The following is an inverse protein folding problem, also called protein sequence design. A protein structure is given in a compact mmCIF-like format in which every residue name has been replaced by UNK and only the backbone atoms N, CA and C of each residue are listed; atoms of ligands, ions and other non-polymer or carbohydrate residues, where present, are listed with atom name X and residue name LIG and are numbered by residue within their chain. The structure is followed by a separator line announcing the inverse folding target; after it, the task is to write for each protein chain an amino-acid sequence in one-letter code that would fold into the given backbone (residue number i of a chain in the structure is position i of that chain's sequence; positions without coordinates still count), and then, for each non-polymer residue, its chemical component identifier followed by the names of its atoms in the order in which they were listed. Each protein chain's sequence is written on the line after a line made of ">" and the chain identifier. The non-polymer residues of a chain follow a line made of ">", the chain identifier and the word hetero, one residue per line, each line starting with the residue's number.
data_IF_013194969467
#
_entry.id   IF_013194969467
#
_cell.length_a   1.000
_cell.length_b   1.000
_cell.length_c   1.000
_cell.angle_alpha   90.00
_cell.angle_beta   90.00
_cell.angle_gamma   90.00
#
_symmetry.space_group_name_H-M   'P 1'
#
loop_
_entity.id
_entity.type
_entity.pdbx_description
1 polymer ?
#
# COMPACT_ATOMS: atom_id res chain seq x y z
N UNK A 1 8.64 -14.05 -33.24
CA UNK A 1 7.48 -13.86 -32.59
C UNK A 1 6.95 -14.25 -31.30
N UNK A 2 6.84 -15.80 -31.62
CA UNK A 2 6.86 -16.97 -30.26
C UNK A 2 7.86 -16.57 -29.32
N UNK A 3 8.99 -16.33 -29.39
CA UNK A 3 10.01 -16.30 -28.50
C UNK A 3 10.09 -14.57 -27.97
N UNK A 4 9.73 -14.14 -28.12
CA UNK A 4 9.34 -12.36 -27.88
C UNK A 4 8.26 -12.44 -27.08
N UNK A 5 6.94 -13.36 -27.46
CA UNK A 5 6.05 -13.26 -26.70
C UNK A 5 6.00 -14.10 -25.09
N UNK A 6 6.79 -14.97 -25.29
CA UNK A 6 7.15 -15.79 -24.49
C UNK A 6 8.27 -14.82 -22.88
N UNK A 7 9.08 -14.09 -23.38
CA UNK A 7 10.02 -13.24 -23.05
C UNK A 7 9.12 -12.02 -22.72
N UNK A 8 8.24 -11.32 -23.15
CA UNK A 8 7.29 -10.74 -22.37
C UNK A 8 6.13 -11.28 -21.65
N UNK A 9 5.64 -12.72 -21.53
CA UNK A 9 5.17 -12.99 -20.73
C UNK A 9 5.84 -13.53 -18.60
N UNK A 10 6.85 -13.64 -19.23
CA UNK A 10 8.00 -14.25 -18.47
C UNK A 10 8.26 -12.88 -17.48
N UNK A 11 7.94 -11.81 -17.89
CA UNK A 11 8.20 -10.14 -17.52
C UNK A 11 7.84 -10.26 -15.84
N UNK A 12 6.71 -11.11 -15.51
CA UNK A 12 5.68 -11.44 -14.59
C UNK A 12 5.00 -10.63 -14.26
N UNK A 13 4.83 -8.96 -14.54
CA UNK A 13 4.29 -8.00 -14.23
C UNK A 13 2.71 -7.98 -14.97
N UNK A 14 2.93 -8.80 -16.31
CA UNK A 14 1.98 -9.12 -17.54
C UNK A 14 0.72 -10.22 -17.05
N UNK A 15 1.44 -11.06 -16.14
CA UNK A 15 0.59 -12.30 -16.13
C UNK A 15 -0.04 -12.22 -14.91
N UNK A 16 0.60 -11.12 -13.98
CA UNK A 16 -0.44 -11.31 -12.63
C UNK A 16 -1.30 -10.31 -13.11
N UNK A 17 -1.09 -9.38 -14.10
CA UNK A 17 -2.37 -8.70 -14.17
C UNK A 17 -3.75 -9.41 -14.99
N UNK A 18 -2.89 -9.93 -16.32
CA UNK A 18 -3.86 -11.01 -17.15
C UNK A 18 -4.64 -11.90 -16.11
N UNK A 19 -4.35 -12.67 -14.77
CA UNK A 19 -4.81 -13.26 -13.73
C UNK A 19 -5.87 -12.44 -12.91
N UNK A 20 -5.64 -11.79 -12.58
CA UNK A 20 -6.45 -10.43 -11.80
C UNK A 20 -7.61 -10.29 -12.48
N UNK A 21 -8.10 -9.89 -13.91
CA UNK A 21 -8.93 -9.73 -14.92
C UNK A 21 -9.36 -10.50 -14.90
N UNK A 22 -8.50 -11.59 -15.38
CA UNK A 22 -9.56 -13.17 -15.88
C UNK A 22 -10.47 -13.54 -14.51
N UNK A 23 -9.92 -13.56 -13.21
CA UNK A 23 -10.69 -14.14 -11.99
C UNK A 23 -11.89 -13.11 -11.71
N UNK A 24 -11.25 -11.63 -11.70
CA UNK A 24 -12.58 -10.81 -11.67
C UNK A 24 -13.83 -10.43 -12.47
N UNK A 25 -13.52 -10.94 -14.15
CA UNK A 25 -14.25 -10.99 -14.56
C UNK A 25 -15.36 -12.25 -14.21
N UNK A 26 -14.75 -13.27 -14.20
CA UNK A 26 -15.45 -14.63 -13.85
C UNK A 26 -16.14 -14.38 -12.32
N UNK A 27 -15.74 -13.62 -11.50
CA UNK A 27 -16.26 -13.17 -10.10
C UNK A 27 -17.69 -12.47 -10.68
N UNK A 28 -17.47 -11.66 -11.01
CA UNK A 28 -18.45 -10.55 -11.58
C UNK A 28 -19.63 -11.42 -12.02
N UNK A 29 -19.24 -12.35 -13.54
CA UNK A 29 -20.28 -12.67 -14.03
C UNK A 29 -20.87 -14.10 -12.69
N UNK A 30 -20.62 -14.46 -11.89
CA UNK A 30 -21.14 -14.93 -10.67
C UNK A 30 -22.23 -14.44 -9.90
N UNK A 31 -21.60 -13.52 -9.67
CA UNK A 31 -22.45 -11.93 -8.82
C UNK A 31 -23.36 -11.87 -9.56
N UNK A 32 -23.48 -11.38 -10.50
CA UNK A 32 -24.53 -10.86 -11.73
C UNK A 32 -25.79 -12.08 -12.25
N UNK A 33 -24.91 -13.40 -12.33
CA UNK A 33 -25.68 -14.65 -12.31
C UNK A 33 -26.94 -14.66 -11.55
N UNK A 34 -25.91 -14.62 -9.83
CA UNK A 34 -26.75 -14.93 -8.71
C UNK A 34 -28.40 -13.60 -8.22
N UNK A 35 -27.79 -12.12 -8.86
CA UNK A 35 -28.20 -11.07 -8.84
C UNK A 35 -29.65 -11.38 -9.90
N UNK A 36 -29.30 -11.15 -11.36
CA UNK A 36 -30.55 -11.15 -12.30
C UNK A 36 -31.50 -13.00 -12.23
N UNK A 37 -30.76 -14.01 -11.81
CA UNK A 37 -31.71 -15.00 -11.49
C UNK A 37 -32.81 -14.71 -10.14
N UNK A 38 -31.88 -14.39 -9.08
CA UNK A 38 -32.77 -14.98 -7.92
C UNK A 38 -32.84 -13.14 -7.09
N UNK A 39 -32.53 -11.89 -7.27
CA UNK A 39 -32.79 -10.74 -6.75
C UNK A 39 -33.67 -10.27 -7.58
N UNK A 40 -33.25 -10.36 -8.92
CA UNK A 40 -34.53 -9.55 -9.47
C UNK A 40 -35.61 -9.77 -9.88
N UNK A 41 -35.86 -11.17 -9.91
CA UNK A 41 -37.14 -12.07 -9.74
C UNK A 41 -38.13 -11.87 -8.41
N UNK A 42 -37.13 -11.50 -7.45
CA UNK A 42 -37.63 -11.43 -6.08
C UNK A 42 -38.20 -9.66 -5.93
N UNK A 43 -37.39 -8.96 -6.46
CA UNK A 43 -38.03 -7.39 -6.61
C UNK A 43 -38.81 -6.92 -7.47
N UNK A 44 -39.10 -7.53 -8.70
CA UNK A 44 -40.19 -7.58 -9.42
C UNK A 44 -40.99 -8.15 -8.60
N UNK A 45 -41.01 -9.11 -7.98
CA UNK A 45 -42.45 -10.01 -7.52
C UNK A 45 -42.85 -8.59 -6.23
N UNK A 46 -42.46 -8.06 -5.51
CA UNK A 46 -43.04 -6.92 -4.78
C UNK A 46 -42.66 -5.11 -5.64
N UNK A 47 -42.16 -5.70 -6.42
CA UNK A 47 -42.20 -4.61 -7.25
C UNK A 47 -43.49 -3.99 -8.17
N UNK A 48 -44.24 -4.99 -8.35
CA UNK A 48 -45.09 -5.52 -9.80
C UNK A 48 -44.45 -5.50 -11.06
N UNK A 49 -45.13 -6.49 -12.26
CA UNK A 49 -44.45 -7.08 -13.22
C UNK A 49 -44.30 -5.87 -13.89
N UNK A 50 -42.93 -5.67 -14.39
CA UNK A 50 -42.44 -4.99 -15.22
C UNK A 50 -41.93 -3.39 -14.79
N UNK A 51 -40.69 -3.47 -13.55
CA UNK A 51 -39.93 -2.78 -13.88
C UNK A 51 -40.50 -1.24 -13.38
N UNK A 52 -41.26 -1.67 -11.17
CA UNK A 52 -41.46 -0.55 -10.81
C UNK A 52 -42.84 0.36 -11.51
N UNK A 53 -43.52 0.03 -12.36
CA UNK A 53 -44.67 1.01 -12.45
C UNK A 53 -44.60 2.19 -12.85
N UNK A 54 -42.93 3.37 -13.01
CA UNK A 54 -42.92 4.54 -13.02
C UNK A 54 -42.28 4.45 -14.18
N UNK A 55 -42.34 3.91 -15.56
CA UNK A 55 -42.30 4.03 -16.58
C UNK A 55 -43.15 5.31 -17.39
N UNK A 56 -42.43 6.45 -17.72
CA UNK A 56 -42.88 8.01 -18.43
C UNK A 56 -43.12 7.67 -20.05
N UNK A 57 -43.94 6.98 -20.55
CA UNK A 57 -43.98 7.28 -21.93
C UNK A 57 -44.47 8.77 -22.27
N UNK A 58 -42.82 9.08 -23.06
CA UNK A 58 -42.87 10.28 -23.68
C UNK A 58 -43.76 11.20 -24.57
N UNK A 59 -43.75 9.60 -25.75
CA UNK A 59 -44.59 9.87 -27.03
C UNK A 59 -45.50 8.53 -26.74
N UNK A 60 -46.69 8.96 -26.87
CA UNK A 60 -47.91 7.78 -26.88
C UNK A 60 -47.71 6.70 -27.96
N UNK A 61 -46.80 6.99 -29.27
CA UNK A 61 -46.83 6.33 -30.80
C UNK A 61 -45.62 5.62 -30.87
N UNK A 62 -44.32 5.72 -29.99
CA UNK A 62 -43.07 5.35 -29.81
C UNK A 62 -42.42 4.83 -28.84
N UNK A 63 -42.84 2.98 -28.92
CA UNK A 63 -42.17 2.27 -27.49
C UNK A 63 -40.50 2.76 -27.79
N UNK A 64 -39.67 3.37 -28.39
CA UNK A 64 -38.13 4.15 -28.01
C UNK A 64 -38.05 4.79 -27.29
N UNK A 65 -39.55 5.60 -26.86
CA UNK A 65 -39.28 6.97 -25.60
C UNK A 65 -39.98 6.41 -24.50
N UNK A 66 -39.97 4.68 -24.52
CA UNK A 66 -40.22 4.82 -22.61
C UNK A 66 -38.94 4.53 -21.40
N UNK A 67 -39.29 5.65 -20.34
CA UNK A 67 -38.59 5.92 -19.63
C UNK A 67 -38.61 4.99 -18.35
N UNK A 68 -37.84 4.31 -18.33
CA UNK A 68 -38.37 3.31 -17.03
C UNK A 68 -37.30 3.73 -16.31
N UNK A 69 -37.88 4.20 -15.07
CA UNK A 69 -37.32 4.29 -13.70
C UNK A 69 -37.18 3.74 -12.73
N UNK A 70 -38.08 2.48 -13.05
CA UNK A 70 -37.93 1.30 -12.22
C UNK A 70 -37.23 0.19 -12.41
N UNK A 71 -36.11 0.12 -13.93
CA UNK A 71 -35.01 0.13 -14.55
C UNK A 71 -33.71 0.21 -13.52
N UNK A 72 -33.81 1.74 -13.18
CA UNK A 72 -32.48 2.44 -12.93
C UNK A 72 -32.54 2.35 -11.15
N UNK A 73 -33.90 2.10 -10.46
CA UNK A 73 -34.11 1.78 -9.03
C UNK A 73 -33.01 0.36 -8.92
N UNK A 74 -34.00 -0.94 -9.75
CA UNK A 74 -33.69 -2.06 -9.43
C UNK A 74 -31.81 -2.31 -9.96
N UNK A 75 -31.52 -1.81 -10.81
CA UNK A 75 -30.14 -1.57 -11.31
C UNK A 75 -29.42 -1.03 -9.96
N UNK A 76 -29.93 -0.15 -9.16
CA UNK A 76 -29.17 0.50 -7.89
C UNK A 76 -28.97 -0.29 -6.75
N UNK A 77 -30.31 -1.21 -6.71
CA UNK A 77 -30.42 -2.48 -5.67
C UNK A 77 -29.74 -3.46 -5.86
N UNK A 78 -29.46 -3.78 -7.42
CA UNK A 78 -28.30 -4.53 -7.42
C UNK A 78 -26.87 -4.57 -7.46
N UNK A 79 -26.58 -2.86 -7.74
CA UNK A 79 -25.35 -2.49 -7.87
C UNK A 79 -24.80 -2.94 -6.00
N UNK A 80 -25.84 -1.90 -4.84
CA UNK A 80 -25.39 -2.31 -3.95
C UNK A 80 -25.04 -3.62 -3.21
N UNK A 81 -26.06 -5.05 -3.55
CA UNK A 81 -25.73 -6.15 -3.40
C UNK A 81 -24.37 -7.02 -4.02
N UNK A 82 -24.28 -6.80 -5.15
CA UNK A 82 -22.92 -6.97 -5.49
C UNK A 82 -21.80 -6.30 -4.77
N UNK A 83 -22.01 -4.60 -4.57
CA UNK A 83 -20.61 -4.56 -4.00
C UNK A 83 -20.93 -4.96 -2.35
N UNK A 84 -21.94 -5.22 -1.53
CA UNK A 84 -22.28 -5.77 -0.39
C UNK A 84 -21.33 -7.12 -0.22
N UNK A 85 -21.68 -8.28 -1.25
CA UNK A 85 -21.11 -9.30 -1.62
C UNK A 85 -19.59 -9.61 -1.66
N UNK A 86 -18.95 -8.86 -2.84
CA UNK A 86 -17.88 -8.24 -2.39
C UNK A 86 -17.05 -8.00 -1.68
N UNK A 87 -17.52 -6.89 -0.88
CA UNK A 87 -17.08 -6.47 0.55
C UNK A 87 -17.06 -7.86 1.96
N UNK A 88 -17.84 -8.50 2.05
CA UNK A 88 -18.36 -9.48 2.47
C UNK A 88 -17.41 -10.44 2.63
N UNK A 89 -17.28 -11.18 1.07
CA UNK A 89 -16.56 -12.40 0.83
C UNK A 89 -14.96 -11.87 -0.01
N UNK A 90 -14.62 -11.02 -0.08
CA UNK A 90 -13.53 -10.21 -0.28
C UNK A 90 -12.57 -9.16 0.58
N UNK A 91 -13.32 -8.32 1.05
CA UNK A 91 -12.85 -7.31 1.47
C UNK A 91 -12.66 -7.55 3.17
N UNK A 92 -13.88 -8.45 3.79
CA UNK A 92 -13.96 -8.60 5.01
C UNK A 92 -12.73 -10.38 5.45
N UNK A 93 -12.92 -11.19 5.13
CA UNK A 93 -11.76 -11.82 5.06
C UNK A 93 -10.32 -11.32 5.12
N UNK A 94 -9.73 -11.10 3.67
CA UNK A 94 -8.93 -10.39 3.75
C UNK A 94 -8.32 -9.33 4.57
N UNK A 95 -9.44 -8.21 4.86
CA UNK A 95 -8.96 -7.58 5.91
C UNK A 95 -8.52 -8.13 7.61
N UNK A 96 -9.24 -9.54 8.09
CA UNK A 96 -9.60 -10.27 8.90
C UNK A 96 -8.30 -10.99 9.08
N UNK A 97 -8.03 -11.61 8.07
CA UNK A 97 -6.29 -12.31 7.83
C UNK A 97 -5.41 -11.48 7.86
N UNK A 98 -5.60 -9.93 7.19
CA UNK A 98 -4.24 -9.09 7.49
C UNK A 98 -4.17 -8.33 9.08
N UNK A 99 -5.28 -8.60 9.75
CA UNK A 99 -5.43 -8.36 11.42
C UNK A 99 -4.57 -9.31 11.92
N UNK A 100 -4.73 -11.03 11.27
CA UNK A 100 -4.58 -12.08 12.08
C UNK A 100 -3.07 -12.57 11.80
N UNK A 101 -2.72 -12.19 10.43
CA UNK A 101 -1.18 -12.97 9.83
C UNK A 101 -0.60 -11.75 9.12
N UNK A 102 -0.99 -10.70 8.91
CA UNK A 102 -0.44 -9.18 9.00
C UNK A 102 0.03 -8.72 10.31
N UNK A 103 0.53 -9.28 11.13
CA UNK A 103 1.53 -9.38 12.48
C UNK A 103 3.00 -9.06 12.31
N UNK A 104 3.42 -9.75 11.49
CA UNK A 104 4.58 -9.40 10.75
C UNK A 104 4.22 -9.85 8.72
N UNK A 105 4.12 -8.92 8.14
CA UNK A 105 4.07 -8.71 7.38
C UNK A 105 5.97 -8.88 7.27
N UNK A 106 6.68 -9.97 6.48
CA UNK A 106 8.13 -10.13 6.33
C UNK A 106 8.28 -8.73 5.52
N UNK A 107 8.55 -8.42 6.68
CA UNK A 107 8.91 -6.76 6.25
C UNK A 107 10.83 -7.13 5.85
N UNK A 108 11.00 -7.12 5.00
CA UNK A 108 11.47 -7.03 3.55
C UNK A 108 11.83 -5.35 4.25
N UNK A 109 12.65 -4.87 5.03
CA UNK A 109 12.69 -3.77 5.60
C UNK A 109 13.07 -3.27 4.31
N UNK A 110 11.73 -2.07 3.97
CA UNK A 110 12.00 -1.21 2.88
C UNK A 110 13.29 -0.17 3.20
N UNK A 111 14.08 -0.31 1.48
CA UNK A 111 14.70 -0.07 1.38
C UNK A 111 15.35 1.47 2.43
N UNK A 112 14.47 1.88 2.69
CA UNK A 112 14.18 3.22 3.00
C UNK A 112 14.57 2.98 4.43
N UNK A 113 13.89 1.98 5.59
CA UNK A 113 13.92 1.26 6.27
C UNK A 113 15.64 1.07 6.85
N UNK A 114 15.80 0.31 6.10
CA UNK A 114 17.36 -0.46 5.95
C UNK A 114 18.74 1.13 5.82
N UNK A 115 18.41 2.11 5.20
CA UNK A 115 18.64 3.14 5.04
C UNK A 115 19.13 3.85 6.28
N UNK A 116 17.61 3.81 7.08
CA UNK A 116 17.42 4.87 8.27
C UNK A 116 18.52 3.65 9.15
N UNK A 117 18.49 2.58 9.29
CA UNK A 117 19.19 1.89 10.21
C UNK A 117 20.48 1.93 10.35
N UNK A 118 21.12 2.14 8.90
CA UNK A 118 22.49 2.07 8.69
C UNK A 118 23.00 3.72 8.61
N UNK A 119 22.20 4.47 8.82
CA UNK A 119 22.23 6.18 9.32
C UNK A 119 22.19 5.89 10.56
N UNK A 120 21.40 5.48 11.52
CA UNK A 120 20.94 5.23 12.73
C UNK A 120 22.93 4.57 13.64
N UNK A 121 23.31 3.47 12.74
CA UNK A 121 24.31 2.85 13.35
C UNK A 121 25.79 3.90 13.01
N UNK A 122 25.52 4.35 12.06
CA UNK A 122 27.04 5.31 11.23
C UNK A 122 27.23 6.59 12.00
N UNK A 123 25.48 7.14 12.99
CA UNK A 123 25.36 8.28 13.51
C UNK A 123 25.82 8.17 15.23
N UNK A 124 25.85 6.48 15.52
CA UNK A 124 26.03 5.99 16.88
C UNK A 124 27.31 5.23 17.06
N UNK A 125 27.94 5.36 15.60
CA UNK A 125 29.57 4.48 15.69
C UNK A 125 30.60 6.04 15.85
N UNK A 126 29.93 7.03 14.96
CA UNK A 126 30.66 8.33 15.18
C UNK A 126 30.63 9.20 16.46
N UNK A 127 29.72 8.95 16.89
CA UNK A 127 29.34 9.16 18.82
C UNK A 127 30.46 8.58 19.79
N UNK A 128 31.09 7.08 19.14
CA UNK A 128 31.38 5.96 19.83
C UNK A 128 32.99 6.38 19.79
N UNK A 129 33.37 6.49 18.23
CA UNK A 129 35.00 7.21 17.80
C UNK A 129 35.31 8.45 18.54
N UNK A 130 34.00 9.35 18.64
CA UNK A 130 34.26 10.68 19.43
C UNK A 130 34.92 10.39 20.88
N UNK A 131 34.43 9.26 21.31
CA UNK A 131 34.62 9.44 23.22
C UNK A 131 35.65 9.16 23.28
N UNK A 132 35.84 8.33 22.50
CA UNK A 132 37.33 7.58 22.47
C UNK A 132 38.34 8.40 22.03
N UNK A 133 38.33 9.28 20.98
CA UNK A 133 39.66 10.42 20.92
C UNK A 133 39.64 11.29 21.98
N UNK A 134 38.37 11.73 22.57
CA UNK A 134 38.25 12.04 23.92
C UNK A 134 38.74 12.22 24.81
N UNK A 135 38.61 10.55 25.37
CA UNK A 135 39.15 10.17 26.44
C UNK A 135 41.06 9.70 26.14
N UNK A 136 41.58 9.50 24.73
CA UNK A 136 42.90 9.57 24.57
C UNK A 136 43.34 10.72 25.43
N UNK A 137 42.80 12.04 24.35
CA UNK A 137 43.38 13.28 25.33
C UNK A 137 43.15 13.78 26.72
N UNK A 138 42.72 12.95 27.22
CA UNK A 138 42.79 13.67 29.10
C UNK A 138 44.02 12.74 29.29
N UNK A 139 44.12 12.41 29.33
CA UNK A 139 45.19 11.01 30.29
C UNK A 139 46.55 12.10 30.27
N UNK A 140 46.89 12.96 29.09
CA UNK A 140 48.10 13.69 28.89
C UNK A 140 48.66 14.98 29.39
N UNK A 141 48.00 15.27 30.48
CA UNK A 141 47.89 16.59 31.41
C UNK A 141 47.91 16.60 32.92
N UNK A 142 49.00 15.96 33.51
CA UNK A 142 49.23 16.56 35.11
C UNK A 142 50.05 15.49 36.07
N UNK A 143 51.21 16.58 36.24
CA UNK A 143 52.47 15.83 36.81
C UNK A 143 53.62 16.25 36.13
N UNK A 144 54.97 16.86 36.33
CA UNK A 144 55.62 17.14 37.72
C UNK A 144 55.84 18.44 37.58
N UNK A 145 55.54 19.32 38.88
CA UNK A 145 56.71 20.30 39.28
C UNK A 145 58.01 19.97 39.90
N UNK A 146 59.11 20.30 38.82
CA UNK A 146 60.56 20.05 39.49
C UNK A 146 60.78 21.30 39.45
N UNK A 147 61.01 22.21 40.70
CA UNK A 147 61.74 23.35 40.77
C UNK A 147 63.69 23.03 40.84
N UNK A 148 64.32 23.78 40.35
CA UNK A 148 65.76 23.73 40.77
C UNK A 148 66.74 25.21 39.33
N UNK A 149 66.44 26.12 40.42
CA UNK A 149 67.62 27.11 40.95
C UNK A 149 68.70 27.01 39.57
N UNK A 150 68.46 28.60 38.72
CA UNK A 150 69.81 29.06 38.24
C UNK A 150 71.22 28.18 38.30
N UNK A 151 71.87 28.88 37.59
CA UNK A 151 72.58 30.28 36.77
C UNK A 151 72.52 30.30 35.10
N UNK A 152 72.83 31.53 34.90
CA UNK A 152 73.50 32.56 34.26
C UNK A 152 73.56 32.72 32.78
N UNK A 153 73.91 34.04 32.32
CA UNK A 153 75.08 34.35 31.09
C UNK A 153 74.64 33.73 30.25
N UNK A 154 73.99 34.14 28.99
CA UNK A 154 74.74 35.23 28.01
C UNK A 154 74.42 35.60 26.44
N UNK A 155 74.49 36.38 25.89
CA UNK A 155 74.17 37.01 24.73
C UNK A 155 74.13 36.56 23.73
N UNK A 156 73.32 37.99 23.01
CA UNK A 156 73.60 37.95 20.99
C UNK A 156 72.57 37.28 20.51
N UNK A 157 72.27 37.50 19.64
CA UNK A 157 72.21 38.67 18.62
C UNK A 157 70.96 38.63 17.66
N UNK A 158 69.96 39.79 17.16
CA UNK A 158 69.36 39.78 16.03
C UNK A 158 70.06 39.08 14.81
N UNK A 159 69.11 38.87 14.01
CA UNK A 159 68.66 39.44 12.84
C UNK A 159 67.24 38.83 12.26
#
# INVERSE_FOLDING_TARGET
>A
MLKGFKDFLLRGNVVDLAVAVVVGAAFTAIVTAFTTNIINPLVAAVGGSNELGWGIKILSSNDATFINIGAVITAIINFIIIAAVVYFVLILPVNTAKKRFVSQPEKELSDVDVLVQIRDILAGGTTAGQKLSTAADTTGGSGEAIDSSSPDLGKHSKD
#
